data_IF_957916461080
#
_entry.id   IF_957916461080
#
_cell.length_a   1.000
_cell.length_b   1.000
_cell.length_c   1.000
_cell.angle_alpha   90.00
_cell.angle_beta   90.00
_cell.angle_gamma   90.00
#
_symmetry.space_group_name_H-M   'P 1'
#
loop_
_entity.id
_entity.type
_entity.pdbx_description
1 polymer ?
#
# COMPACT_ATOMS: atom_id res chain seq x y z
N UNK A 1 -2.78 9.52 26.42
CA UNK A 1 -3.48 9.75 24.77
C UNK A 1 -2.85 9.11 23.74
N UNK A 2 -2.99 8.64 22.45
CA UNK A 2 -2.11 7.95 21.80
C UNK A 2 -2.72 8.81 20.49
N UNK A 3 -1.53 9.46 19.54
CA UNK A 3 -2.17 10.19 18.18
C UNK A 3 -1.50 9.09 17.05
N UNK A 4 -2.41 9.03 15.80
CA UNK A 4 -2.06 8.76 14.76
C UNK A 4 -2.50 9.47 13.53
N UNK A 5 -0.99 9.48 12.81
CA UNK A 5 -1.42 10.59 11.43
C UNK A 5 -1.25 9.12 10.37
N UNK A 6 -1.77 9.57 8.75
CA UNK A 6 -2.21 8.82 8.11
C UNK A 6 -2.57 9.37 6.94
N UNK A 7 -1.94 8.59 5.43
CA UNK A 7 -2.10 9.16 3.80
C UNK A 7 -2.73 8.38 3.53
N UNK A 8 -3.05 6.57 3.32
CA UNK A 8 -3.13 5.97 2.28
C UNK A 8 -4.38 5.27 3.17
N UNK A 9 -5.42 4.58 2.47
CA UNK A 9 -6.32 3.02 3.11
C UNK A 9 -5.30 2.15 3.32
N UNK A 10 -4.40 1.57 3.05
CA UNK A 10 -3.65 0.62 3.10
C UNK A 10 -2.92 1.17 4.91
N UNK A 11 -2.49 2.27 5.45
CA UNK A 11 -2.18 2.88 5.90
C UNK A 11 -3.19 2.87 7.33
N UNK A 12 -3.99 3.12 6.73
CA UNK A 12 -5.62 3.44 7.44
C UNK A 12 -5.74 2.30 8.31
N UNK A 13 -6.00 0.57 7.36
CA UNK A 13 -6.11 -0.11 7.83
C UNK A 13 -5.22 -0.43 8.98
N UNK A 14 -3.85 -0.40 8.87
CA UNK A 14 -2.75 -0.79 10.05
C UNK A 14 -2.86 -0.22 10.78
N UNK A 15 -3.24 1.28 11.05
CA UNK A 15 -3.59 1.83 12.35
C UNK A 15 -4.70 1.54 13.00
N UNK A 16 -5.95 1.33 12.29
CA UNK A 16 -7.24 0.60 13.40
C UNK A 16 -6.53 -0.86 14.21
N UNK A 17 -6.19 -1.64 13.05
CA UNK A 17 -5.70 -3.07 13.83
C UNK A 17 -4.40 -2.63 14.84
N UNK A 18 -3.60 -2.02 14.68
CA UNK A 18 -2.48 -1.75 15.51
C UNK A 18 -3.30 -1.18 16.86
N UNK A 19 -4.16 0.16 16.52
CA UNK A 19 -5.30 0.86 17.64
C UNK A 19 -5.66 -0.46 18.59
N UNK A 20 -6.19 -1.43 17.99
CA UNK A 20 -7.44 -2.40 18.37
C UNK A 20 -6.05 -3.97 19.22
N UNK A 21 -4.99 -3.61 18.75
CA UNK A 21 -4.18 -5.04 19.12
C UNK A 21 -3.44 -4.01 20.53
N UNK A 22 -2.72 -3.08 20.60
CA UNK A 22 -2.45 -2.50 21.63
C UNK A 22 -2.63 -1.64 21.90
N UNK A 23 -3.21 -0.87 21.93
CA UNK A 23 -3.75 -0.10 22.01
C UNK A 23 -5.80 0.71 22.70
N UNK A 24 -5.97 -0.99 23.05
CA UNK A 24 -7.66 -0.97 22.69
C UNK A 24 -8.51 -0.04 24.25
N UNK A 25 -7.61 0.41 25.06
CA UNK A 25 -8.12 0.89 26.05
C UNK A 25 -7.80 2.38 26.13
N UNK A 26 -6.83 3.00 25.23
CA UNK A 26 -5.70 4.45 25.25
C UNK A 26 -7.03 5.32 24.16
N UNK A 27 -7.39 6.44 24.54
CA UNK A 27 -7.81 7.17 24.11
C UNK A 27 -7.13 7.15 23.14
N UNK A 28 -7.96 7.76 21.62
CA UNK A 28 -7.20 7.66 20.30
C UNK A 28 -7.37 8.98 19.56
N UNK A 29 -6.69 9.68 18.66
CA UNK A 29 -6.63 10.59 18.23
C UNK A 29 -5.90 10.02 16.51
N UNK A 30 -6.89 10.27 15.75
CA UNK A 30 -6.35 10.22 13.90
C UNK A 30 -6.56 11.47 13.62
N UNK A 31 -5.35 12.08 12.44
CA UNK A 31 -5.09 12.58 12.08
C UNK A 31 -5.22 12.00 10.39
N UNK A 32 -6.11 12.45 9.29
CA UNK A 32 -5.79 11.98 8.05
C UNK A 32 -5.39 12.88 6.77
N UNK A 33 -4.75 12.34 6.02
CA UNK A 33 -4.77 13.33 5.13
C UNK A 33 -5.63 13.88 4.18
N UNK A 34 -5.62 15.00 3.84
CA UNK A 34 -7.24 15.38 2.98
C UNK A 34 -7.55 14.71 1.58
N UNK A 35 -6.34 14.56 1.32
CA UNK A 35 -5.78 13.75 -0.41
C UNK A 35 -6.72 12.20 -0.30
N UNK A 36 -6.62 12.07 1.09
CA UNK A 36 -7.32 10.21 1.42
C UNK A 36 -8.99 10.42 1.13
N UNK A 37 -9.39 11.36 2.14
CA UNK A 37 -10.74 11.57 2.48
C UNK A 37 -11.28 12.34 0.76
N UNK A 38 -10.82 12.62 -0.30
CA UNK A 38 -11.23 12.45 -1.61
C UNK A 38 -11.73 11.38 -2.19
N UNK A 39 -9.86 10.43 -2.35
CA UNK A 39 -9.72 8.90 -2.38
C UNK A 39 -11.06 7.94 -2.21
N UNK A 40 -11.43 8.58 -1.00
CA UNK A 40 -12.42 7.13 0.08
C UNK A 40 -13.36 8.39 0.71
N UNK A 41 -14.79 8.53 -0.31
CA UNK A 41 -16.09 9.31 0.58
C UNK A 41 -16.36 9.04 1.51
N UNK A 42 -16.06 7.52 2.18
CA UNK A 42 -17.15 6.81 3.08
C UNK A 42 -15.88 6.84 4.37
N UNK A 43 -14.95 8.09 4.18
CA UNK A 43 -14.08 8.69 5.72
C UNK A 43 -14.91 8.64 6.53
N UNK A 44 -15.92 9.86 6.52
CA UNK A 44 -16.78 10.35 7.33
C UNK A 44 -17.16 9.36 8.21
N UNK A 45 -18.18 7.98 7.75
CA UNK A 45 -18.38 6.70 8.48
C UNK A 45 -17.05 6.26 9.25
N UNK A 46 -16.01 6.61 9.04
CA UNK A 46 -14.94 6.18 9.93
C UNK A 46 -15.02 6.00 11.51
N UNK A 47 -15.39 7.28 11.96
CA UNK A 47 -16.19 7.69 13.74
C UNK A 47 -17.25 6.39 13.60
N UNK A 48 -18.15 5.48 13.18
CA UNK A 48 -18.85 4.84 13.04
C UNK A 48 -18.46 3.24 13.69
N UNK A 49 -17.00 2.85 13.51
CA UNK A 49 -15.89 1.62 13.59
C UNK A 49 -15.65 1.69 14.93
N UNK A 50 -15.63 2.71 15.58
CA UNK A 50 -15.47 3.23 16.81
C UNK A 50 -13.83 2.73 17.00
N UNK A 51 -12.30 2.38 16.27
CA UNK A 51 -11.34 2.37 16.19
C UNK A 51 -10.22 3.78 16.72
N UNK A 52 -10.71 5.03 16.60
CA UNK A 52 -10.68 5.79 16.98
C UNK A 52 -11.53 6.84 17.67
N UNK A 53 -11.05 7.69 19.08
CA UNK A 53 -11.89 8.19 19.48
C UNK A 53 -12.37 10.35 18.75
N UNK A 54 -11.38 10.65 18.08
CA UNK A 54 -11.65 11.78 17.39
C UNK A 54 -10.79 11.48 15.98
N UNK A 55 -11.43 12.03 15.09
CA UNK A 55 -10.69 11.94 13.84
C UNK A 55 -10.58 13.77 13.17
N UNK A 56 -9.32 14.11 12.72
CA UNK A 56 -9.05 15.40 12.24
C UNK A 56 -8.98 15.00 11.09
N UNK A 57 -8.98 16.41 10.11
CA UNK A 57 -8.43 16.17 8.41
C UNK A 57 -7.31 17.25 8.64
N UNK A 58 -6.15 16.84 7.90
CA UNK A 58 -4.95 17.98 7.64
C UNK A 58 -5.48 17.94 6.40
N UNK A 59 -5.54 19.71 5.82
CA UNK A 59 -5.61 20.26 4.61
C UNK A 59 -4.31 20.43 3.82
N UNK A 60 -3.48 19.09 3.76
CA UNK A 60 -2.37 19.13 3.29
C UNK A 60 -2.02 20.30 1.84
N UNK A 61 -3.39 20.33 0.93
CA UNK A 61 -3.12 21.31 -0.02
C UNK A 61 -2.98 22.85 0.10
N UNK A 62 -3.15 22.78 0.63
CA UNK A 62 -3.06 24.28 1.50
C UNK A 62 -1.81 24.73 1.84
N UNK A 63 -0.67 23.89 1.91
CA UNK A 63 0.77 23.95 1.90
C UNK A 63 1.22 24.21 0.77
N UNK A 64 2.20 25.19 0.98
CA UNK A 64 3.27 25.98 -0.20
C UNK A 64 4.93 25.63 0.18
N UNK A 65 4.90 24.26 -1.02
CA UNK A 65 5.78 23.37 -0.62
C UNK A 65 7.51 24.50 -0.95
N UNK A 66 7.36 25.35 -0.77
CA UNK A 66 9.13 26.59 -0.86
C UNK A 66 9.39 27.48 0.30
N UNK A 67 11.05 26.89 0.20
CA UNK A 67 11.33 27.91 1.39
C UNK A 67 10.92 27.83 2.62
N UNK A 68 11.72 28.59 3.46
CA UNK A 68 11.70 28.22 5.01
C UNK A 68 10.46 28.49 5.87
N UNK A 69 9.30 29.41 4.84
CA UNK A 69 7.72 29.55 5.69
C UNK A 69 6.94 28.14 5.58
N UNK A 70 7.65 27.11 4.60
CA UNK A 70 6.68 25.59 4.97
C UNK A 70 6.93 25.69 6.71
N UNK A 71 7.59 26.01 7.45
CA UNK A 71 7.61 25.19 8.65
C UNK A 71 6.50 26.45 9.55
N UNK A 72 6.81 27.44 9.29
CA UNK A 72 5.42 28.52 9.84
C UNK A 72 3.78 27.97 9.36
N UNK A 73 3.71 26.99 8.40
CA UNK A 73 2.56 26.80 7.48
C UNK A 73 2.45 25.52 8.39
N UNK A 74 3.39 24.22 8.69
CA UNK A 74 3.15 22.98 9.08
C UNK A 74 2.62 23.31 10.31
N UNK A 75 3.46 23.94 11.26
CA UNK A 75 3.02 24.85 12.52
C UNK A 75 1.29 25.20 12.55
N UNK A 76 1.19 26.18 11.92
CA UNK A 76 -0.44 26.65 11.55
C UNK A 76 -1.19 26.01 11.28
N UNK A 77 -0.94 24.88 10.41
CA UNK A 77 -1.92 23.64 9.83
C UNK A 77 -2.05 22.80 11.23
N UNK A 78 -1.14 22.13 11.85
CA UNK A 78 -1.17 21.06 13.18
C UNK A 78 -1.97 22.32 13.97
N UNK A 79 -1.97 23.43 14.39
CA UNK A 79 -2.23 24.11 15.49
C UNK A 79 -4.24 24.31 15.33
N UNK A 80 -3.89 24.75 13.74
CA UNK A 80 -5.92 24.90 13.29
C UNK A 80 -6.65 23.88 13.56
N UNK A 81 -5.35 22.85 13.12
CA UNK A 81 -6.73 21.69 12.68
C UNK A 81 -6.58 20.81 14.08
N UNK A 82 -5.80 20.60 15.09
CA UNK A 82 -5.90 19.58 16.28
C UNK A 82 -5.66 20.65 17.37
N UNK A 83 -6.76 20.28 18.59
CA UNK A 83 -6.88 20.97 19.70
C UNK A 83 -5.97 20.17 20.43
N UNK A 84 -4.95 20.17 20.60
CA UNK A 84 -4.04 19.07 21.46
C UNK A 84 -2.81 19.82 21.06
N UNK A 85 -1.66 20.02 22.17
CA UNK A 85 -0.72 19.77 22.22
C UNK A 85 0.21 18.49 22.12
N UNK A 86 1.43 18.34 21.51
CA UNK A 86 2.18 17.46 21.10
C UNK A 86 2.81 16.58 22.69
N UNK A 87 2.90 17.12 23.21
CA UNK A 87 3.13 16.66 24.75
C UNK A 87 2.01 15.93 25.21
N UNK A 88 0.70 16.79 25.20
CA UNK A 88 -0.87 15.41 25.36
C UNK A 88 -0.43 14.07 25.12
N UNK A 89 -0.04 13.91 24.19
CA UNK A 89 0.03 12.68 23.35
C UNK A 89 1.29 11.84 24.25
N UNK A 90 1.31 10.73 24.75
CA UNK A 90 2.00 9.51 25.35
C UNK A 90 3.17 8.70 24.20
N UNK A 91 2.06 8.20 23.14
CA UNK A 91 2.48 8.03 21.57
C UNK A 91 2.27 8.31 20.30
N UNK A 92 3.26 8.69 19.54
CA UNK A 92 2.83 9.12 18.56
C UNK A 92 2.78 8.02 17.18
N UNK A 93 2.01 8.09 16.73
CA UNK A 93 2.76 6.77 15.30
C UNK A 93 1.99 7.88 13.93
N UNK A 94 3.14 7.62 13.26
CA UNK A 94 3.41 8.25 11.96
C UNK A 94 3.73 7.17 11.31
N UNK A 95 2.11 7.02 10.22
CA UNK A 95 2.16 6.37 8.96
C UNK A 95 1.93 7.29 7.80
N UNK A 96 2.81 7.41 6.55
CA UNK A 96 2.79 8.39 5.68
C UNK A 96 3.94 9.25 6.15
N UNK A 97 5.08 9.13 6.32
CA UNK A 97 6.54 9.56 7.16
C UNK A 97 6.97 10.30 5.89
N UNK A 98 6.83 10.04 4.28
CA UNK A 98 7.06 11.61 3.99
C UNK A 98 6.34 12.59 3.27
N UNK A 99 5.48 13.05 4.43
CA UNK A 99 4.64 13.66 4.75
C UNK A 99 5.11 15.18 5.65
N UNK A 100 4.52 16.13 5.44
CA UNK A 100 4.97 17.27 6.52
C UNK A 100 4.95 17.21 8.11
N UNK A 101 4.23 16.27 8.73
CA UNK A 101 3.75 16.02 9.55
C UNK A 101 5.06 15.14 10.49
N UNK A 102 5.79 14.63 9.97
CA UNK A 102 7.03 13.76 10.01
C UNK A 102 8.07 15.11 10.14
N UNK A 103 8.11 16.02 9.72
CA UNK A 103 8.88 16.92 9.89
C UNK A 103 8.66 17.74 10.84
N UNK A 104 7.57 18.14 10.89
CA UNK A 104 6.80 18.91 12.56
C UNK A 104 7.33 17.97 13.66
N UNK A 105 7.38 17.04 13.60
CA UNK A 105 7.62 15.88 14.82
C UNK A 105 9.16 16.31 14.44
N UNK A 106 9.73 15.91 13.98
CA UNK A 106 11.51 16.31 14.13
C UNK A 106 11.78 17.66 14.16
N UNK A 107 10.95 18.65 13.87
CA UNK A 107 11.31 19.95 14.83
C UNK A 107 11.41 20.74 15.75
N UNK A 108 9.90 19.99 16.45
CA UNK A 108 9.56 20.09 17.55
C UNK A 108 10.17 19.11 18.56
N UNK A 109 11.50 18.30 18.28
CA UNK A 109 12.35 16.82 19.00
C UNK A 109 11.15 16.12 19.54
N UNK A 110 10.23 15.69 19.06
CA UNK A 110 9.09 14.91 19.46
C UNK A 110 9.68 13.49 18.59
N UNK A 111 9.78 12.32 19.85
CA UNK A 111 10.19 11.03 19.06
C UNK A 111 8.40 10.55 18.93
N UNK A 112 8.64 9.89 18.10
CA UNK A 112 7.42 9.57 16.92
C UNK A 112 8.01 7.74 16.68
N UNK A 113 6.94 6.68 16.40
CA UNK A 113 6.98 5.44 15.92
C UNK A 113 6.47 5.63 14.03
N UNK A 114 7.20 5.06 13.40
CA UNK A 114 6.91 5.01 12.17
C UNK A 114 6.12 4.02 11.83
N UNK A 115 5.50 4.01 10.85
CA UNK A 115 5.42 2.69 9.92
C UNK A 115 5.75 2.59 8.75
N UNK A 116 5.90 1.37 7.85
CA UNK A 116 6.55 1.18 7.06
C UNK A 116 5.52 1.89 6.13
N UNK A 117 5.56 2.53 4.88
CA UNK A 117 5.23 3.16 3.30
C UNK A 117 4.42 2.09 2.69
N UNK A 118 5.24 0.95 2.22
CA UNK A 118 4.23 -0.01 1.84
C UNK A 118 5.17 -1.48 2.61
N UNK A 119 4.47 -2.15 2.01
CA UNK A 119 5.32 -3.73 2.36
C UNK A 119 6.36 -4.14 1.71
N UNK A 120 7.67 -4.10 3.03
CA UNK A 120 8.84 -4.44 2.38
C UNK A 120 9.47 -3.42 2.55
N UNK A 121 8.77 -1.84 2.81
CA UNK A 121 9.88 -0.52 2.09
C UNK A 121 10.53 -0.22 3.42
N UNK A 122 10.73 -0.94 4.52
CA UNK A 122 11.71 -0.86 5.28
C UNK A 122 12.96 -1.61 4.76
N UNK A 123 12.77 -2.52 4.18
CA UNK A 123 14.21 -3.32 3.76
C UNK A 123 14.57 -2.33 2.13
N UNK A 124 13.78 -1.64 1.65
CA UNK A 124 13.70 -1.21 0.26
C UNK A 124 13.09 0.49 0.24
N UNK A 125 14.58 0.55 0.70
CA UNK A 125 14.18 2.33 0.89
C UNK A 125 14.03 3.18 -0.56
N UNK A 126 14.92 2.88 -1.42
CA UNK A 126 15.18 2.74 -3.00
C UNK A 126 13.64 3.19 -3.77
N UNK A 127 12.60 2.08 -3.53
CA UNK A 127 11.69 2.34 -3.92
C UNK A 127 10.66 3.49 -3.26
N UNK A 128 10.53 3.70 -2.15
CA UNK A 128 10.23 5.25 -2.35
C UNK A 128 10.72 6.60 -2.60
N UNK A 129 12.22 6.23 -2.23
CA UNK A 129 13.22 7.60 -3.09
C UNK A 129 12.47 7.52 -4.56
N UNK A 130 12.52 6.49 -5.05
CA UNK A 130 12.56 6.60 -6.22
C UNK A 130 10.82 7.22 -6.98
N UNK A 131 9.58 6.58 -5.82
CA UNK A 131 8.24 7.52 -6.15
C UNK A 131 8.06 8.82 -5.51
N UNK A 132 8.93 9.15 -4.70
CA UNK A 132 8.85 10.40 -4.24
C UNK A 132 9.65 11.35 -5.19
N UNK A 133 10.64 11.35 -6.04
CA UNK A 133 11.74 12.43 -6.62
C UNK A 133 9.96 12.54 -8.43
N UNK A 134 9.24 12.21 -7.76
CA UNK A 134 8.03 12.87 -8.81
C UNK A 134 7.24 14.02 -7.63
N UNK A 135 7.14 14.12 -6.72
CA UNK A 135 6.70 15.60 -5.55
C UNK A 135 7.47 16.57 -5.61
N UNK A 136 7.32 17.64 -5.12
CA UNK A 136 8.20 18.99 -4.96
C UNK A 136 9.70 18.43 -4.74
N UNK A 137 10.73 18.80 -5.47
CA UNK A 137 12.44 18.98 -5.36
C UNK A 137 12.70 19.20 -3.79
N UNK A 138 11.88 20.65 -3.52
CA UNK A 138 12.34 20.85 -1.97
C UNK A 138 12.25 19.78 -0.99
N UNK A 139 10.88 19.23 -0.94
CA UNK A 139 10.54 18.34 0.23
C UNK A 139 10.93 17.04 -0.36
N UNK A 140 11.29 16.38 -1.45
CA UNK A 140 12.12 15.63 -1.24
C UNK A 140 13.48 15.42 -0.89
N UNK A 141 14.01 16.92 -0.99
CA UNK A 141 15.84 16.73 -0.66
C UNK A 141 15.65 17.03 0.58
N UNK A 142 14.65 17.93 1.34
CA UNK A 142 14.14 17.74 3.01
C UNK A 142 14.25 16.41 3.80
N UNK A 143 13.31 15.34 3.08
CA UNK A 143 12.95 14.10 3.42
C UNK A 143 14.62 13.21 3.51
N UNK A 144 15.20 13.48 2.11
CA UNK A 144 16.69 13.31 2.45
C UNK A 144 17.03 13.72 3.50
N UNK A 145 17.64 14.75 3.81
CA UNK A 145 18.40 15.46 4.85
C UNK A 145 18.03 15.20 5.98
N UNK A 146 16.60 15.06 6.32
CA UNK A 146 16.32 14.33 7.57
C UNK A 146 16.41 13.02 7.66
N UNK A 147 16.72 12.09 6.75
CA UNK A 147 16.88 10.50 7.15
C UNK A 147 15.78 9.92 7.02
N UNK A 148 14.63 10.09 6.49
CA UNK A 148 13.06 9.76 6.77
C UNK A 148 12.92 8.34 5.66
N UNK A 149 13.42 8.39 5.00
CA UNK A 149 13.27 7.29 3.75
C UNK A 149 14.12 5.57 4.10
N UNK A 150 15.05 6.03 4.91
CA UNK A 150 15.72 5.05 5.69
C UNK A 150 15.51 4.82 7.10
N UNK A 151 14.81 5.39 7.55
CA UNK A 151 14.18 5.58 8.91
C UNK A 151 15.43 5.81 10.53
N UNK A 152 16.49 6.71 9.67
CA UNK A 152 17.78 6.62 10.23
C UNK A 152 17.68 7.93 11.23
N UNK A 153 16.41 8.58 11.46
CA UNK A 153 16.64 10.05 11.62
C UNK A 153 16.12 9.87 13.54
N UNK A 154 16.90 10.30 14.11
CA UNK A 154 17.01 9.84 15.63
C UNK A 154 15.68 9.89 16.36
N UNK A 155 14.64 10.87 16.10
CA UNK A 155 13.45 11.20 16.39
C UNK A 155 12.41 9.80 15.88
N UNK A 156 13.03 8.82 15.03
CA UNK A 156 12.20 7.65 14.28
C UNK A 156 12.89 6.81 15.81
N UNK A 157 12.15 6.60 17.02
CA UNK A 157 11.74 5.52 17.56
C UNK A 157 11.88 3.66 17.77
N UNK A 158 10.88 3.73 16.65
CA UNK A 158 11.04 2.25 15.91
C UNK A 158 10.23 2.47 14.91
N UNK A 159 9.92 1.37 14.08
CA UNK A 159 9.53 1.17 13.36
C UNK A 159 8.40 -0.15 12.98
N UNK A 160 7.04 0.14 12.86
CA UNK A 160 5.72 -1.03 12.69
C UNK A 160 6.34 -1.38 11.35
N UNK A 161 6.23 -2.96 10.89
CA UNK A 161 6.39 -3.10 9.34
C UNK A 161 6.12 -4.70 9.61
N UNK A 162 5.64 -4.97 8.71
CA UNK A 162 6.04 -6.55 8.09
C UNK A 162 6.61 -7.38 8.57
N UNK A 163 7.13 -8.03 9.22
CA UNK A 163 8.77 -8.68 9.13
C UNK A 163 8.29 -9.86 7.83
N UNK A 164 7.46 -10.10 7.84
CA UNK A 164 7.50 -11.42 7.31
C UNK A 164 8.22 -10.53 5.09
N UNK A 165 7.84 -9.87 5.27
CA UNK A 165 7.87 -9.16 4.24
C UNK A 165 9.64 -8.07 3.48
N UNK A 166 10.47 -8.46 4.67
CA UNK A 166 11.37 -8.04 5.04
C UNK A 166 12.41 -8.36 4.42
N UNK A 167 13.99 -8.05 3.54
CA UNK A 167 14.92 -8.86 3.64
C UNK A 167 15.66 -7.81 4.30
N UNK A 168 16.00 -8.47 6.16
CA UNK A 168 16.46 -7.91 6.77
C UNK A 168 17.85 -8.23 6.93
N UNK A 169 18.94 -7.79 7.02
CA UNK A 169 20.58 -8.51 7.17
C UNK A 169 20.63 -7.52 8.36
N UNK A 170 20.52 -6.53 8.86
CA UNK A 170 20.75 -5.96 10.23
C UNK A 170 19.97 -4.46 10.09
N UNK A 171 19.24 -4.58 11.53
CA UNK A 171 17.70 -3.64 11.70
C UNK A 171 18.62 -2.22 12.27
N UNK A 172 18.57 -1.11 11.46
CA UNK A 172 18.71 0.17 11.94
C UNK A 172 18.01 0.75 13.36
N UNK A 173 16.55 0.49 13.33
CA UNK A 173 16.02 0.58 14.21
C UNK A 173 15.22 -0.55 15.05
N UNK A 174 14.51 -0.47 16.09
CA UNK A 174 13.89 -1.14 16.02
C UNK A 174 12.74 -1.93 15.73
N UNK A 175 12.00 -2.88 15.42
CA UNK A 175 11.09 -3.29 14.79
C UNK A 175 10.14 -4.06 15.10
N UNK A 176 9.33 -3.01 15.19
CA UNK A 176 7.36 -3.88 15.25
C UNK A 176 7.22 -4.60 14.68
N UNK A 177 6.58 -6.19 14.77
CA UNK A 177 6.24 -6.81 13.96
C UNK A 177 4.73 -6.44 13.87
N UNK A 178 3.90 -5.69 13.03
CA UNK A 178 2.42 -5.96 12.54
C UNK A 178 2.41 -6.78 10.86
N UNK A 179 1.41 -8.05 10.54
CA UNK A 179 1.16 -8.44 9.39
C UNK A 179 -0.34 -8.05 9.39
N UNK A 180 -0.77 -7.10 8.56
CA UNK A 180 -2.09 -6.74 8.46
C UNK A 180 -2.82 -7.67 8.00
N UNK A 181 -2.97 -8.79 7.26
CA UNK A 181 -3.83 -9.55 6.80
C UNK A 181 -4.01 -10.73 7.53
N UNK A 182 -2.80 -10.87 9.00
CA UNK A 182 -2.85 -11.83 9.84
C UNK A 182 -4.06 -11.26 11.34
N UNK A 183 -3.33 -9.81 11.66
CA UNK A 183 -4.19 -8.84 12.16
C UNK A 183 -5.45 -8.50 11.85
N UNK A 184 -5.96 -8.35 10.58
CA UNK A 184 -7.11 -8.31 10.33
C UNK A 184 -7.83 -9.65 10.38
N UNK A 185 -7.67 -10.66 10.36
CA UNK A 185 -8.02 -12.42 10.81
C UNK A 185 -8.49 -12.54 11.85
N UNK A 186 -7.52 -11.60 12.97
CA UNK A 186 -7.58 -11.93 14.50
C UNK A 186 -8.99 -10.77 14.76
N UNK A 187 -9.45 -9.78 14.35
CA UNK A 187 -10.47 -9.37 14.46
C UNK A 187 -11.85 -10.07 14.55
N UNK A 188 -12.85 -9.77 15.51
CA UNK A 188 -14.19 -10.18 15.86
C UNK A 188 -15.06 -10.02 13.80
N UNK A 189 -15.94 -11.21 13.67
CA UNK A 189 -16.14 -11.04 12.62
C UNK A 189 -17.08 -10.28 11.87
N UNK A 190 -17.93 -9.55 13.22
CA UNK A 190 -19.24 -8.35 13.23
C UNK A 190 -18.01 -7.47 12.36
N UNK A 191 -16.67 -7.20 13.33
CA UNK A 191 -15.80 -5.93 13.03
C UNK A 191 -15.26 -5.83 11.59
N UNK A 192 -14.97 -7.53 11.40
CA UNK A 192 -14.65 -7.58 10.24
C UNK A 192 -15.27 -7.01 9.01
N UNK A 193 -16.76 -7.69 8.95
CA UNK A 193 -17.53 -7.09 8.50
C UNK A 193 -18.13 -5.78 7.64
N UNK A 194 -17.85 -4.78 8.91
CA UNK A 194 -18.28 -3.51 9.08
C UNK A 194 -16.87 -2.47 8.46
N UNK A 195 -15.58 -3.66 8.73
CA UNK A 195 -14.44 -2.69 8.11
C UNK A 195 -14.27 -2.97 6.75
N UNK A 196 -14.93 -4.55 6.09
CA UNK A 196 -15.00 -4.44 4.36
C UNK A 196 -16.01 -4.16 4.10
N UNK A 197 -17.03 -2.95 4.32
CA UNK A 197 -18.10 -2.97 4.34
C UNK A 197 -17.43 -1.26 4.32
N UNK A 198 -16.85 -0.70 4.76
CA UNK A 198 -16.32 0.60 4.91
C UNK A 198 -15.33 0.83 3.98
N UNK A 199 -14.58 0.12 3.33
CA UNK A 199 -13.12 -0.01 1.92
C UNK A 199 -14.50 -0.47 1.16
N UNK A 200 -15.74 -0.61 1.30
CA UNK A 200 -16.31 -0.48 0.04
C UNK A 200 -15.74 -2.23 -0.67
N UNK A 201 -15.44 -2.94 -0.05
CA UNK A 201 -15.31 -4.53 -0.51
C UNK A 201 -16.16 -5.23 -0.88
N UNK A 202 -16.41 -6.23 -2.14
CA UNK A 202 -17.30 -7.03 -2.55
C UNK A 202 -17.86 -7.90 -1.00
N UNK A 203 -19.16 -7.64 -0.92
CA UNK A 203 -19.63 -9.10 0.00
C UNK A 203 -18.89 -10.21 -0.23
N UNK A 204 -19.27 -11.05 -1.29
CA UNK A 204 -18.58 -12.06 -1.70
C UNK A 204 -18.19 -12.74 -3.21
N UNK A 205 -17.07 -12.74 -3.08
CA UNK A 205 -16.81 -13.39 -4.61
C UNK A 205 -16.57 -14.77 -4.54
N UNK A 206 -17.26 -15.42 -6.02
CA UNK A 206 -17.03 -16.63 -6.29
C UNK A 206 -15.69 -16.98 -7.34
N UNK A 207 -15.13 -17.72 -6.76
CA UNK A 207 -14.12 -18.09 -7.90
C UNK A 207 -14.10 -19.87 -8.11
N UNK A 208 -13.44 -19.95 -9.35
CA UNK A 208 -13.40 -21.34 -9.83
C UNK A 208 -12.38 -22.37 -8.46
N UNK A 209 -12.31 -23.13 -8.59
CA UNK A 209 -11.27 -23.76 -8.36
C UNK A 209 -9.80 -24.16 -9.00
N UNK A 210 -8.50 -23.70 -8.54
CA UNK A 210 -7.50 -23.32 -9.15
C UNK A 210 -7.28 -21.92 -9.76
N UNK A 211 -8.06 -20.73 -9.70
CA UNK A 211 -8.39 -19.77 -10.08
C UNK A 211 -7.02 -19.27 -9.70
N UNK A 212 -6.18 -18.03 -10.16
CA UNK A 212 -5.37 -17.19 -10.43
C UNK A 212 -5.73 -15.96 -9.34
N UNK A 213 -5.47 -15.39 -8.67
CA UNK A 213 -5.56 -14.13 -8.76
C UNK A 213 -4.43 -13.12 -8.74
N UNK A 214 -4.54 -12.03 -10.22
CA UNK A 214 -3.36 -10.92 -10.25
C UNK A 214 -4.10 -9.96 -9.63
N UNK A 215 -2.44 -9.16 -9.10
CA UNK A 215 -2.39 -7.66 -8.71
C UNK A 215 -2.05 -7.27 -9.74
N UNK A 216 -2.86 -6.45 -10.05
CA UNK A 216 -2.27 -5.47 -11.43
C UNK A 216 -1.66 -3.87 -10.85
N UNK A 217 -0.63 -3.71 -11.89
CA UNK A 217 -0.06 -2.20 -11.80
C UNK A 217 -0.39 -1.04 -12.61
N UNK A 218 -0.41 0.11 -11.97
CA UNK A 218 -0.59 1.11 -13.04
C UNK A 218 0.56 1.43 -13.90
N UNK A 219 1.33 0.49 -14.53
CA UNK A 219 2.76 1.22 -15.21
C UNK A 219 2.60 2.35 -16.18
N UNK A 220 1.69 2.25 -16.83
CA UNK A 220 1.50 2.75 -18.04
C UNK A 220 1.07 4.28 -17.52
N UNK A 221 0.26 4.57 -16.49
CA UNK A 221 -0.55 5.65 -15.75
C UNK A 221 0.81 6.38 -15.20
N UNK A 222 1.97 5.34 -14.83
CA UNK A 222 3.19 6.02 -14.45
C UNK A 222 4.69 6.33 -15.53
N UNK A 223 3.75 5.97 -16.85
CA UNK A 223 4.81 6.14 -17.90
C UNK A 223 5.92 5.31 -17.99
N UNK A 224 6.29 4.70 -17.29
CA UNK A 224 7.01 3.22 -17.63
C UNK A 224 7.05 2.77 -19.02
N UNK A 225 5.93 2.16 -19.08
CA UNK A 225 5.51 1.51 -20.44
C UNK A 225 4.12 2.40 -20.61
N UNK A 226 4.17 2.16 -22.28
CA UNK A 226 3.14 1.96 -22.97
C UNK A 226 1.61 1.62 -22.43
N UNK A 227 0.28 1.78 -22.76
CA UNK A 227 -0.57 1.01 -22.48
C UNK A 227 -0.99 -0.45 -23.19
N UNK A 228 -0.24 -0.29 -24.66
CA UNK A 228 -0.01 -1.56 -25.22
C UNK A 228 0.73 -2.56 -24.37
N UNK A 229 2.24 -1.85 -24.52
CA UNK A 229 2.78 -3.01 -23.52
C UNK A 229 2.67 -3.49 -22.23
N UNK A 230 1.62 -2.81 -21.42
CA UNK A 230 1.02 -3.13 -20.04
C UNK A 230 -0.16 -3.90 -20.02
N UNK A 231 -0.64 -4.26 -21.69
CA UNK A 231 -1.72 -4.98 -21.76
C UNK A 231 -1.12 -6.17 -22.12
N UNK A 232 0.01 -6.12 -23.29
CA UNK A 232 0.71 -7.37 -23.67
C UNK A 232 1.47 -8.01 -22.51
N UNK A 233 2.12 -7.66 -21.31
CA UNK A 233 2.51 -7.90 -20.00
C UNK A 233 1.21 -9.01 -19.31
N UNK A 234 0.07 -8.34 -19.15
CA UNK A 234 -1.10 -9.00 -18.75
C UNK A 234 -1.57 -10.76 -19.90
N UNK A 235 -1.20 -9.90 -20.52
CA UNK A 235 -1.37 -11.18 -21.76
C UNK A 235 -0.88 -12.36 -21.62
N UNK A 236 0.25 -12.07 -21.26
CA UNK A 236 1.57 -12.90 -21.05
C UNK A 236 0.80 -13.79 -19.75
N UNK A 237 0.62 -13.08 -18.99
CA UNK A 237 0.02 -13.96 -17.56
C UNK A 237 -0.98 -15.11 -18.02
N UNK A 238 -2.09 -14.84 -18.74
CA UNK A 238 -2.78 -15.42 -19.56
C UNK A 238 -2.42 -16.77 -20.34
N UNK A 239 -1.68 -16.13 -20.91
CA UNK A 239 -1.18 -17.05 -22.15
C UNK A 239 -0.08 -18.03 -21.84
N UNK A 240 0.40 -17.76 -21.38
CA UNK A 240 1.75 -18.62 -20.92
C UNK A 240 2.37 -19.17 -19.57
N UNK A 241 2.14 -18.43 -18.88
CA UNK A 241 2.05 -18.73 -17.42
C UNK A 241 0.93 -19.31 -16.51
N UNK A 242 -0.12 -18.82 -16.99
CA UNK A 242 -2.09 -19.35 -17.10
C UNK A 242 -2.59 -19.43 -17.32
N UNK A 243 -2.28 -20.59 -18.63
CA UNK A 243 -2.95 -20.79 -19.95
C UNK A 243 -4.56 -21.18 -19.80
N UNK A 244 -4.53 -22.33 -18.50
CA UNK A 244 -5.84 -23.44 -18.23
C UNK A 244 -6.35 -22.54 -17.08
N UNK A 245 -5.61 -21.72 -16.48
CA UNK A 245 -6.89 -21.38 -15.19
C UNK A 245 -7.59 -20.46 -15.74
N UNK A 246 -8.23 -19.82 -14.49
CA UNK A 246 -9.45 -19.03 -14.61
C UNK A 246 -8.57 -17.91 -13.72
N UNK A 247 -8.61 -16.49 -14.20
CA UNK A 247 -7.72 -15.34 -13.66
C UNK A 247 -9.13 -14.62 -13.46
N UNK A 248 -8.59 -14.22 -11.99
CA UNK A 248 -9.27 -12.77 -11.33
C UNK A 248 -8.13 -11.48 -11.32
N UNK A 249 -8.63 -10.85 -12.10
CA UNK A 249 -7.86 -9.57 -11.69
C UNK A 249 -8.16 -8.73 -10.62
N UNK A 250 -7.36 -8.26 -9.85
CA UNK A 250 -7.50 -7.02 -8.92
C UNK A 250 -7.19 -6.52 -9.05
N UNK A 251 -7.81 -4.97 -9.92
CA UNK A 251 -7.22 -4.22 -10.58
C UNK A 251 -6.74 -2.51 -9.06
N UNK A 252 -5.45 -2.22 -10.12
CA UNK A 252 -4.85 -0.90 -8.79
C UNK A 252 -6.13 0.07 -8.75
N UNK A 253 -6.07 0.62 -8.18
CA UNK A 253 -6.93 2.15 -7.92
C UNK A 253 -6.67 2.91 -8.95
N UNK A 254 -5.64 3.11 -9.54
CA UNK A 254 -5.27 4.14 -10.06
C UNK A 254 -4.79 3.54 -11.69
N UNK A 255 -4.77 2.25 -11.63
CA UNK A 255 -4.89 1.71 -13.32
C UNK A 255 -6.43 2.10 -14.25
N UNK A 256 -5.70 2.12 -14.93
CA UNK A 256 -6.85 2.56 -16.24
C UNK A 256 -7.04 1.32 -17.57
N UNK A 257 -6.34 0.24 -17.41
CA UNK A 257 -6.41 -0.52 -18.27
C UNK A 257 -7.95 -1.46 -18.03
N UNK A 258 -8.69 -1.42 -19.10
CA UNK A 258 -9.83 -2.05 -18.62
C UNK A 258 -10.39 -3.40 -19.10
N UNK A 259 -9.50 -4.03 -18.23
CA UNK A 259 -9.11 -5.79 -18.12
C UNK A 259 -10.13 -6.42 -18.56
N UNK A 260 -11.92 -6.57 -18.36
CA UNK A 260 -12.97 -7.04 -18.45
C UNK A 260 -13.10 -7.39 -20.15
N UNK A 261 -12.33 -6.39 -20.90
CA UNK A 261 -12.71 -6.44 -22.72
C UNK A 261 -11.57 -7.07 -23.16
N UNK A 262 -10.44 -6.93 -22.41
CA UNK A 262 -9.30 -7.90 -22.65
C UNK A 262 -9.13 -8.93 -22.49
N UNK A 263 -9.56 -9.66 -21.25
CA UNK A 263 -9.80 -11.28 -21.36
C UNK A 263 -10.99 -11.48 -21.01
N UNK A 264 -11.56 -12.21 -21.38
CA UNK A 264 -13.18 -12.81 -21.88
C UNK A 264 -13.23 -13.90 -21.07
N UNK A 265 -14.03 -13.70 -19.93
CA UNK A 265 -13.88 -15.03 -18.61
C UNK A 265 -13.06 -14.61 -17.90
N UNK A 266 -12.54 -13.50 -17.79
CA UNK A 266 -11.81 -13.09 -16.57
C UNK A 266 -12.47 -12.84 -15.44
N UNK A 267 -12.61 -12.73 -14.14
CA UNK A 267 -13.17 -12.13 -13.09
C UNK A 267 -12.49 -10.95 -12.61
N UNK A 268 -13.08 -9.50 -12.37
CA UNK A 268 -12.63 -8.34 -12.33
C UNK A 268 -12.82 -7.56 -11.21
N UNK A 269 -11.99 -7.28 -10.01
CA UNK A 269 -12.41 -6.44 -8.96
C UNK A 269 -12.23 -5.38 -9.15
N UNK A 270 -12.44 -4.54 -9.50
CA UNK A 270 -12.26 -2.51 -9.45
C UNK A 270 -12.26 -1.92 -8.30
N UNK A 271 -13.69 -2.65 -7.50
CA UNK A 271 -13.25 -1.63 -6.03
C UNK A 271 -11.67 -1.67 -5.30
N UNK A 272 -11.83 -0.37 -4.35
CA UNK A 272 -10.75 0.12 -4.12
C UNK A 272 -10.81 0.00 -2.90
N UNK A 273 -9.56 -1.12 -2.33
CA UNK A 273 -9.96 -0.95 -1.03
C UNK A 273 -8.30 -1.98 -0.48
N UNK A 274 -7.71 -1.65 0.49
CA UNK A 274 -6.62 -2.20 0.56
C UNK A 274 -6.14 -3.86 0.57
N UNK A 275 -5.28 -4.34 -0.58
CA UNK A 275 -5.09 -5.85 -0.78
C UNK A 275 -5.21 -6.50 0.59
N UNK A 276 -4.97 -6.48 0.99
CA UNK A 276 -4.60 -7.22 2.58
C UNK A 276 -6.55 -7.96 3.06
N UNK A 277 -6.96 -7.04 2.52
CA UNK A 277 -8.52 -7.93 2.59
C UNK A 277 -8.88 -8.78 1.64
N UNK A 278 -8.17 -8.77 0.63
CA UNK A 278 -9.25 -9.75 -0.59
C UNK A 278 -8.58 -11.17 0.08
N UNK A 279 -7.68 -11.90 1.02
CA UNK A 279 -8.18 -13.28 1.46
C UNK A 279 -9.56 -13.47 2.02
N UNK A 280 -10.27 -12.29 2.39
CA UNK A 280 -11.59 -12.60 3.24
C UNK A 280 -12.65 -12.30 2.19
N UNK A 281 -12.72 -11.70 1.28
CA UNK A 281 -13.86 -11.46 0.04
C UNK A 281 -14.43 -12.65 -0.64
N UNK A 282 -13.21 -13.91 -0.60
CA UNK A 282 -13.32 -14.98 -1.39
C UNK A 282 -14.35 -16.01 -1.08
N UNK A 283 -15.17 -16.68 -1.49
CA UNK A 283 -15.96 -17.91 -1.35
C UNK A 283 -15.10 -19.07 -0.77
N UNK A 284 -14.35 -19.36 -2.63
CA UNK A 284 -13.40 -20.22 -2.63
C UNK A 284 -12.09 -19.32 -2.98
N UNK A 285 -10.93 -19.41 -2.02
CA UNK A 285 -9.66 -18.70 -2.44
C UNK A 285 -9.21 -18.99 -3.72
N UNK A 286 -8.82 -18.03 -4.46
CA UNK A 286 -7.92 -18.66 -5.45
C UNK A 286 -6.67 -19.15 -4.99
N UNK A 287 -6.19 -20.11 -5.84
CA UNK A 287 -5.27 -21.03 -5.28
C UNK A 287 -3.69 -20.40 -5.46
N UNK A 288 -3.47 -19.48 -6.49
CA UNK A 288 -2.28 -18.62 -6.67
C UNK A 288 -2.50 -16.96 -6.85
N UNK A 289 -1.65 -16.63 -6.79
CA UNK A 289 -1.71 -15.16 -6.48
C UNK A 289 -0.52 -14.90 -6.92
N UNK A 290 -0.53 -13.79 -8.14
CA UNK A 290 0.45 -13.34 -8.85
C UNK A 290 0.65 -12.17 -9.04
N UNK A 291 1.55 -11.44 -9.27
CA UNK A 291 1.86 -9.65 -9.91
C UNK A 291 3.06 -10.02 -10.33
N UNK A 292 3.58 -8.59 -10.81
CA UNK A 292 4.58 -8.05 -11.39
C UNK A 292 5.55 -7.25 -10.46
N UNK A 293 4.67 -6.38 -9.40
CA UNK A 293 5.38 -5.78 -8.80
C UNK A 293 4.85 -4.90 -7.67
N UNK A 294 3.46 -5.69 -7.21
CA UNK A 294 2.84 -5.13 -5.95
C UNK A 294 3.20 -5.27 -4.89
N UNK A 295 3.43 -4.35 -4.07
CA UNK A 295 3.94 -4.45 -2.77
C UNK A 295 3.30 -5.20 -1.77
N UNK A 296 2.37 -4.99 -2.20
CA UNK A 296 0.60 -5.86 -1.28
C UNK A 296 0.67 -7.32 -1.39
N UNK A 297 1.49 -7.64 -2.47
CA UNK A 297 2.07 -9.50 -2.48
C UNK A 297 2.20 -10.13 -1.02
N UNK A 298 3.23 -9.29 -0.60
CA UNK A 298 4.19 -9.42 0.68
C UNK A 298 3.31 -9.25 1.84
N UNK A 299 2.38 -9.20 1.76
CA UNK A 299 1.28 -9.00 3.06
C UNK A 299 0.17 -10.25 3.26
N UNK A 300 0.11 -10.37 1.95
CA UNK A 300 -1.12 -11.57 1.48
C UNK A 300 -0.48 -13.22 0.93
N UNK A 301 0.40 -13.27 0.54
CA UNK A 301 1.39 -14.34 -0.41
C UNK A 301 0.98 -15.51 0.80
N UNK A 302 1.19 -15.37 1.76
CA UNK A 302 0.94 -16.64 2.96
C UNK A 302 0.11 -17.26 2.85
N UNK A 303 -1.15 -16.57 2.68
CA UNK A 303 -2.74 -16.82 3.03
C UNK A 303 -2.90 -17.64 1.61
N UNK A 304 -1.94 -18.00 0.04
CA UNK A 304 -2.72 -18.48 -0.46
C UNK A 304 -1.79 -19.86 -0.96
N UNK A 305 -2.09 -20.73 -1.37
CA UNK A 305 -0.76 -22.45 -1.46
C UNK A 305 -0.08 -21.97 -2.35
N UNK A 306 0.44 -20.91 -3.41
CA UNK A 306 1.13 -20.59 -4.06
C UNK A 306 1.58 -19.09 -4.31
N UNK A 307 2.61 -18.77 -4.95
CA UNK A 307 2.55 -17.26 -5.47
C UNK A 307 3.87 -17.02 -6.39
N UNK A 308 2.94 -16.03 -7.29
CA UNK A 308 4.22 -16.16 -8.83
C UNK A 308 4.56 -14.78 -8.85
N UNK A 309 5.72 -14.02 -8.79
CA UNK A 309 6.30 -12.65 -8.75
C UNK A 309 6.72 -12.57 -10.33
N UNK A 310 6.51 -12.18 -11.24
CA UNK A 310 7.27 -11.89 -12.30
C UNK A 310 8.53 -10.95 -11.91
N UNK A 311 9.40 -11.27 -11.65
CA UNK A 311 10.83 -10.37 -10.98
C UNK A 311 11.66 -9.82 -12.46
N UNK A 312 11.34 -8.24 -12.49
CA UNK A 312 11.43 -7.84 -13.70
C UNK A 312 12.81 -7.19 -13.38
N UNK A 313 13.55 -7.03 -12.12
CA UNK A 313 14.49 -6.32 -11.53
C UNK A 313 13.89 -4.76 -11.73
N UNK A 314 14.29 -4.50 -11.06
CA UNK A 314 14.37 -2.75 -10.66
C UNK A 314 14.97 -2.05 -11.77
N UNK A 315 15.71 -2.69 -12.50
CA UNK A 315 17.03 -2.03 -13.08
C UNK A 315 16.61 -2.51 -14.58
N UNK A 316 16.03 -3.71 -14.78
CA UNK A 316 15.37 -4.28 -16.43
C UNK A 316 14.34 -3.33 -16.84
N UNK A 317 15.15 -2.50 -17.73
CA UNK A 317 14.39 -1.60 -18.66
C UNK A 317 13.72 -2.65 -19.38
N UNK A 318 12.21 -1.74 -19.73
CA UNK A 318 11.01 -2.56 -19.72
C UNK A 318 11.54 -3.02 -21.32
N UNK A 319 13.21 -2.38 -22.23
CA UNK A 319 13.32 -3.15 -23.74
C UNK A 319 13.90 -4.67 -23.46
N UNK A 320 14.17 -4.86 -22.54
CA UNK A 320 14.57 -6.62 -22.43
C UNK A 320 13.19 -7.40 -22.00
N UNK A 321 11.99 -6.69 -21.79
CA UNK A 321 10.52 -7.17 -21.77
C UNK A 321 10.34 -7.45 -23.69
N UNK A 322 10.75 -7.02 -24.20
CA UNK A 322 10.51 -6.88 -25.55
C UNK A 322 11.29 -8.37 -26.37
N UNK A 323 12.53 -8.57 -25.69
CA UNK A 323 13.63 -9.76 -25.88
C UNK A 323 12.44 -11.11 -25.37
N UNK A 324 12.48 -10.50 -24.33
CA UNK A 324 11.40 -11.36 -23.08
C UNK A 324 10.30 -12.22 -23.80
N UNK A 325 9.53 -11.38 -24.22
CA UNK A 325 8.37 -11.63 -24.98
C UNK A 325 8.19 -12.30 -26.13
N UNK A 326 9.82 -11.77 -27.22
CA UNK A 326 10.24 -12.54 -28.25
C UNK A 326 10.63 -13.78 -28.09
N UNK A 327 11.17 -14.22 -27.03
CA UNK A 327 11.74 -15.31 -26.63
C UNK A 327 10.69 -16.52 -26.44
N UNK A 328 9.44 -16.12 -25.33
CA UNK A 328 8.37 -16.69 -24.95
C UNK A 328 7.36 -17.11 -26.08
N UNK A 329 7.15 -16.13 -27.39
CA UNK A 329 6.00 -16.34 -28.31
C UNK A 329 7.13 -17.24 -29.17
N UNK A 330 8.14 -17.16 -29.29
CA UNK A 330 8.91 -18.31 -30.54
C UNK A 330 9.00 -19.51 -29.56
N UNK A 331 9.06 -19.57 -28.36
CA UNK A 331 9.07 -20.57 -27.64
C UNK A 331 7.27 -21.21 -27.60
N UNK A 332 6.82 -20.80 -27.36
CA UNK A 332 5.34 -20.95 -27.48
C UNK A 332 5.36 -21.55 -29.55
N UNK A 333 5.58 -20.93 -30.02
CA UNK A 333 5.39 -21.44 -31.50
C UNK A 333 6.14 -22.49 -31.50
N UNK A 334 7.49 -22.97 -31.27
CA UNK A 334 8.37 -24.29 -31.14
C UNK A 334 7.41 -25.17 -30.46
N UNK A 335 6.94 -25.19 -29.48
CA UNK A 335 6.29 -25.94 -28.86
C UNK A 335 4.61 -26.37 -29.32
N UNK A 336 3.85 -25.74 -30.24
CA UNK A 336 2.71 -26.03 -30.93
C UNK A 336 3.55 -26.34 -31.91
N UNK A 337 4.83 -26.00 -32.67
CA UNK A 337 5.34 -27.18 -33.99
C UNK A 337 5.63 -28.05 -33.77
N UNK A 338 5.93 -28.99 -32.50
CA UNK A 338 6.45 -30.48 -32.03
C UNK A 338 5.46 -31.18 -31.67
N UNK A 339 3.85 -30.60 -31.43
CA UNK A 339 2.98 -31.46 -31.07
C UNK A 339 2.09 -31.22 -32.98
N UNK A 340 2.76 -31.68 -33.42
CA UNK A 340 2.07 -31.88 -35.31
C UNK A 340 2.82 -32.57 -36.11
#
# INVERSE_FOLDING_TARGET
>A
MVLYHLTTAYQLLNCMEHRKLFHENNQAVLIIADFLTRKYPAWERLAELGFFDEIYVMPYWKMIEEGETVWDQAETLYEETVPYSLDMFEKIYCAGIQMWFSLYLIRHERLFIAFEEASGGYSRPEILMHNDERISKFRYELMLENHIYDYENPWIEAVICNMNAQTITEAKKTLIHLDPAEAFGTLPEETRERVKAFFGCPEKVETAQGSVLILTQQLANLGVVSFEKQIAIYQLFADYFFPEQKLVFKVHPDDQVYYRWLFEGAQVITEKFPSELLPFIFTNRPETIATIYSTGIYNIRHMFSESFELDMGFEASFEEIDVYWACVYIAKLLDVTTLT
#
